data_IF_086471890605
#
_entry.id   IF_086471890605
#
_cell.length_a   1.000
_cell.length_b   1.000
_cell.length_c   1.000
_cell.angle_alpha   90.00
_cell.angle_beta   90.00
_cell.angle_gamma   90.00
#
_symmetry.space_group_name_H-M   'P 1'
#
loop_
_entity.id
_entity.type
_entity.pdbx_description
1 polymer ?
#
# COMPACT_ATOMS: atom_id res chain seq x y z
N UNK A 1 31.14 37.34 59.00
CA UNK A 1 32.08 37.84 58.39
C UNK A 1 31.59 36.66 56.57
N UNK A 2 31.88 37.35 55.62
CA UNK A 2 31.37 36.58 54.42
C UNK A 2 32.38 35.54 53.90
N UNK A 3 32.28 34.76 53.17
CA UNK A 3 32.82 34.69 51.79
C UNK A 3 31.87 33.35 50.89
N UNK A 4 31.52 34.02 49.54
CA UNK A 4 31.20 33.08 48.47
C UNK A 4 32.49 32.39 48.34
N UNK A 5 32.13 31.05 47.19
CA UNK A 5 32.42 30.49 45.62
C UNK A 5 32.13 29.63 44.87
N UNK A 6 31.56 29.33 43.43
CA UNK A 6 31.49 28.54 42.80
C UNK A 6 32.37 27.46 42.39
N UNK A 7 31.91 26.31 41.76
CA UNK A 7 32.23 25.41 40.72
C UNK A 7 33.60 25.56 39.80
N UNK A 8 34.10 24.42 38.71
CA UNK A 8 33.91 23.10 38.80
C UNK A 8 35.61 22.51 37.91
N UNK A 9 35.31 20.65 38.47
CA UNK A 9 36.17 20.67 37.06
C UNK A 9 35.53 18.88 37.67
N UNK A 10 36.34 17.79 36.75
CA UNK A 10 37.65 17.24 35.97
C UNK A 10 37.97 17.19 34.66
N UNK A 11 39.40 16.81 34.70
CA UNK A 11 40.18 16.20 33.90
C UNK A 11 39.78 15.57 32.62
N UNK A 12 40.93 15.92 31.58
CA UNK A 12 41.18 15.28 30.38
C UNK A 12 41.86 13.89 31.24
N UNK A 13 41.82 13.14 30.58
CA UNK A 13 43.16 12.06 29.93
C UNK A 13 42.97 11.77 28.74
N UNK A 14 44.17 12.30 27.99
CA UNK A 14 44.72 11.57 26.45
C UNK A 14 45.60 10.54 26.66
N UNK A 15 45.67 9.66 25.70
CA UNK A 15 46.27 8.91 25.31
C UNK A 15 45.94 7.40 24.88
N UNK A 16 45.70 7.07 23.21
CA UNK A 16 46.53 6.46 22.33
C UNK A 16 46.75 4.92 22.67
N UNK A 17 46.93 3.92 22.05
CA UNK A 17 46.77 3.97 20.22
C UNK A 17 47.17 2.70 19.84
N UNK A 18 46.39 2.40 18.38
CA UNK A 18 46.48 1.13 17.70
C UNK A 18 45.89 0.20 17.73
N UNK A 19 45.61 -0.47 16.15
CA UNK A 19 46.37 -0.18 15.41
C UNK A 19 45.34 -0.05 13.87
N UNK A 20 45.91 0.14 12.88
CA UNK A 20 45.54 -0.03 11.27
C UNK A 20 44.90 -1.42 10.24
N UNK A 21 43.81 -1.54 10.23
CA UNK A 21 43.86 -3.05 9.22
C UNK A 21 42.96 -2.73 8.30
N UNK A 22 43.80 -2.99 6.90
CA UNK A 22 42.79 -3.48 5.69
C UNK A 22 41.39 -3.07 5.34
N UNK A 23 40.87 -2.51 4.16
CA UNK A 23 40.17 -2.22 3.39
C UNK A 23 39.56 -3.65 2.47
N UNK A 24 38.99 -4.56 3.12
CA UNK A 24 38.81 -5.54 1.32
C UNK A 24 38.03 -4.82 0.30
N UNK A 25 38.43 -4.82 -0.74
CA UNK A 25 37.81 -4.55 -2.25
C UNK A 25 36.77 -5.56 -2.46
N UNK A 26 35.70 -5.43 -1.83
CA UNK A 26 34.59 -6.57 -2.62
C UNK A 26 34.53 -6.37 -3.92
N UNK A 27 34.57 -6.81 -4.43
CA UNK A 27 34.43 -7.18 -5.94
C UNK A 27 32.73 -7.03 -6.51
N UNK A 28 32.53 -6.44 -6.99
CA UNK A 28 31.25 -5.99 -7.94
C UNK A 28 30.40 -7.49 -8.73
N UNK A 29 29.83 -8.02 -7.76
CA UNK A 29 29.26 -9.18 -8.43
C UNK A 29 28.01 -8.80 -9.33
N UNK A 30 28.37 -8.71 -10.34
CA UNK A 30 27.31 -8.58 -11.29
C UNK A 30 25.90 -9.08 -11.15
N UNK A 31 25.11 -7.82 -11.29
CA UNK A 31 23.55 -7.91 -10.73
C UNK A 31 22.87 -8.58 -12.13
N UNK A 32 22.41 -9.58 -12.20
CA UNK A 32 21.23 -10.44 -13.13
C UNK A 32 20.18 -9.46 -12.80
N UNK A 33 19.68 -9.24 -14.52
CA UNK A 33 18.23 -8.51 -14.51
C UNK A 33 18.00 -9.48 -14.83
N UNK A 34 16.36 -9.67 -14.68
CA UNK A 34 15.53 -10.42 -15.68
C UNK A 34 14.93 -9.52 -17.07
N UNK A 35 14.88 -10.46 -18.15
CA UNK A 35 14.59 -9.45 -19.31
C UNK A 35 13.21 -9.40 -19.38
N UNK A 36 13.21 -8.02 -19.64
CA UNK A 36 11.40 -7.45 -20.38
C UNK A 36 11.60 -7.83 -21.85
N UNK A 37 10.57 -7.49 -22.81
CA UNK A 37 10.89 -7.65 -23.77
C UNK A 37 10.32 -6.31 -24.27
N UNK A 38 11.57 -5.93 -25.43
CA UNK A 38 11.44 -4.68 -26.15
C UNK A 38 10.38 -4.75 -27.25
N UNK A 39 9.79 -3.67 -27.48
CA UNK A 39 9.54 -3.46 -28.60
C UNK A 39 9.82 -2.05 -28.92
N UNK A 40 11.01 -1.27 -29.57
CA UNK A 40 10.96 -0.27 -29.89
C UNK A 40 10.47 0.48 -31.49
N UNK A 41 9.92 1.76 -31.49
CA UNK A 41 10.16 2.32 -32.63
C UNK A 41 10.23 4.37 -31.80
N UNK A 42 10.97 4.94 -32.83
CA UNK A 42 10.84 5.93 -32.07
C UNK A 42 10.90 7.04 -33.39
N UNK A 43 9.76 8.04 -33.25
CA UNK A 43 9.86 8.77 -34.11
C UNK A 43 8.93 10.21 -33.35
N UNK A 44 9.83 11.01 -32.73
CA UNK A 44 9.87 12.30 -32.99
C UNK A 44 9.12 13.10 -34.33
N UNK A 45 8.19 13.93 -33.88
CA UNK A 45 8.53 15.60 -34.56
C UNK A 45 7.61 16.46 -33.88
N UNK A 46 7.94 17.46 -33.48
CA UNK A 46 6.93 18.72 -33.18
C UNK A 46 5.81 18.68 -34.38
N UNK A 47 4.19 19.29 -33.52
CA UNK A 47 3.49 20.43 -34.23
C UNK A 47 2.77 20.68 -33.28
N UNK A 48 3.63 22.23 -33.05
CA UNK A 48 2.31 23.61 -32.36
C UNK A 48 1.12 23.44 -33.78
N UNK A 49 0.53 23.88 -33.67
CA UNK A 49 -1.10 24.54 -33.60
C UNK A 49 -2.00 24.70 -33.31
N UNK A 50 -2.68 25.97 -32.40
CA UNK A 50 -3.48 26.44 -32.06
C UNK A 50 -4.49 26.34 -33.54
N UNK A 51 -5.57 26.26 -33.16
CA UNK A 51 -6.94 26.75 -34.24
C UNK A 51 -8.85 26.21 -33.72
N UNK A 52 -8.73 26.80 -32.80
CA UNK A 52 -10.35 26.96 -33.10
C UNK A 52 -11.61 25.76 -33.25
N UNK A 53 -12.30 25.45 -32.55
CA UNK A 53 -13.32 24.49 -32.96
C UNK A 53 -14.52 25.14 -32.81
N UNK A 54 -14.95 25.21 -33.54
CA UNK A 54 -16.60 25.58 -34.50
C UNK A 54 -17.37 24.69 -34.04
N UNK A 55 -18.45 24.78 -32.95
CA UNK A 55 -19.85 24.54 -32.75
C UNK A 55 -20.70 23.25 -34.02
N UNK A 56 -20.89 22.21 -34.46
CA UNK A 56 -21.44 21.23 -35.37
C UNK A 56 -22.19 20.37 -34.71
N UNK A 57 -23.79 20.72 -34.82
CA UNK A 57 -24.67 20.38 -34.25
C UNK A 57 -24.74 18.92 -34.54
N UNK A 58 -25.90 18.26 -33.20
CA UNK A 58 -26.24 16.87 -33.26
C UNK A 58 -26.85 16.22 -34.41
N UNK A 59 -26.55 15.14 -34.54
CA UNK A 59 -26.90 13.48 -35.37
C UNK A 59 -27.40 12.53 -34.24
N UNK A 60 -28.10 12.11 -34.42
CA UNK A 60 -28.89 11.15 -34.20
C UNK A 60 -28.90 9.90 -34.85
N UNK A 61 -27.64 9.13 -34.39
CA UNK A 61 -27.45 7.65 -34.70
C UNK A 61 -27.82 6.43 -34.04
N UNK A 62 -29.19 6.41 -34.59
CA UNK A 62 -29.74 4.70 -33.75
C UNK A 62 -29.19 3.55 -34.76
N UNK A 63 -28.62 2.64 -33.62
CA UNK A 63 -27.95 1.90 -34.24
C UNK A 63 -28.37 0.18 -33.84
N UNK A 64 -28.97 -0.55 -34.76
CA UNK A 64 -30.26 -1.86 -34.45
C UNK A 64 -29.19 -3.22 -33.89
N UNK A 65 -30.73 -3.68 -32.35
CA UNK A 65 -30.09 -4.96 -32.01
C UNK A 65 -30.03 -5.98 -33.02
N UNK A 66 -28.55 -6.37 -32.61
CA UNK A 66 -28.01 -7.86 -33.54
C UNK A 66 -28.09 -8.79 -32.08
N UNK A 67 -29.10 -9.69 -31.76
CA UNK A 67 -29.23 -10.67 -30.86
C UNK A 67 -28.01 -11.87 -31.69
N UNK A 68 -27.06 -12.21 -30.23
CA UNK A 68 -26.60 -13.27 -30.16
C UNK A 68 -27.45 -14.43 -29.67
N UNK A 69 -27.06 -15.43 -30.06
CA UNK A 69 -28.09 -16.79 -29.07
C UNK A 69 -26.84 -17.34 -27.47
N UNK A 70 -27.84 -17.04 -26.85
CA UNK A 70 -27.45 -17.43 -25.66
C UNK A 70 -26.80 -19.03 -24.86
N UNK A 71 -26.04 -18.88 -24.48
CA UNK A 71 -25.23 -20.30 -23.80
C UNK A 71 -25.72 -20.28 -22.14
N UNK A 72 -25.95 -21.79 -22.12
CA UNK A 72 -26.92 -22.39 -20.86
C UNK A 72 -26.16 -22.23 -19.85
N UNK A 73 -25.97 -21.90 -18.76
CA UNK A 73 -25.21 -21.79 -16.89
C UNK A 73 -24.66 -20.98 -17.02
N UNK A 74 -24.93 -19.14 -17.35
CA UNK A 74 -24.09 -18.31 -15.79
C UNK A 74 -26.06 -17.85 -14.84
N UNK A 75 -25.96 -18.69 -13.79
CA UNK A 75 -26.34 -18.20 -13.03
C UNK A 75 -25.82 -16.78 -12.40
N UNK A 76 -26.97 -16.05 -12.91
CA UNK A 76 -26.87 -14.55 -13.28
C UNK A 76 -26.86 -14.03 -10.98
N UNK A 77 -25.61 -14.18 -10.67
CA UNK A 77 -25.61 -13.66 -9.60
C UNK A 77 -26.23 -12.15 -9.52
N UNK A 78 -27.17 -11.38 -8.84
CA UNK A 78 -28.29 -10.78 -8.36
C UNK A 78 -27.57 -9.40 -8.03
N UNK A 79 -26.65 -8.52 -8.61
CA UNK A 79 -26.00 -7.82 -7.96
C UNK A 79 -26.99 -6.59 -7.64
N UNK A 80 -27.76 -6.83 -6.10
CA UNK A 80 -27.91 -5.55 -4.96
C UNK A 80 -27.43 -4.58 -4.86
N UNK A 81 -27.30 -3.41 -5.52
CA UNK A 81 -26.41 -1.86 -4.97
C UNK A 81 -27.30 -0.99 -3.63
N UNK A 82 -26.46 -1.59 -2.66
CA UNK A 82 -27.01 -1.10 -1.79
C UNK A 82 -27.15 0.82 -1.78
N UNK A 83 -27.90 1.24 -0.93
CA UNK A 83 -28.24 2.74 -0.68
C UNK A 83 -26.53 3.71 -0.54
N UNK A 84 -26.00 2.56 0.03
CA UNK A 84 -24.48 3.03 0.55
C UNK A 84 -23.07 2.91 -0.37
N UNK A 85 -23.58 2.30 -1.63
CA UNK A 85 -22.58 1.94 -2.68
C UNK A 85 -22.22 0.40 -2.59
N UNK A 86 -22.66 -0.25 -0.74
CA UNK A 86 -21.98 -1.69 -0.92
C UNK A 86 -22.70 -2.44 -2.19
N UNK A 87 -21.96 -3.52 -2.22
CA UNK A 87 -22.53 -4.59 -3.36
C UNK A 87 -23.05 -5.61 -2.40
N UNK A 88 -24.02 -6.45 -2.92
CA UNK A 88 -24.46 -7.51 -2.09
C UNK A 88 -24.09 -8.81 -2.96
N UNK A 89 -23.33 -9.73 -2.75
CA UNK A 89 -23.19 -10.99 -3.38
C UNK A 89 -23.25 -12.43 -2.25
N UNK A 90 -24.62 -13.06 -2.62
CA UNK A 90 -24.63 -14.29 -1.77
C UNK A 90 -24.67 -13.96 -0.32
N UNK A 91 -25.16 -12.82 0.04
CA UNK A 91 -25.55 -12.41 1.48
C UNK A 91 -23.88 -11.99 2.40
N UNK A 92 -23.53 -11.89 1.16
CA UNK A 92 -22.16 -10.95 1.54
C UNK A 92 -22.08 -9.67 1.49
N UNK A 93 -21.69 -8.35 2.35
CA UNK A 93 -21.73 -7.28 1.66
C UNK A 93 -20.38 -6.46 1.24
N UNK A 94 -19.93 -6.10 0.12
CA UNK A 94 -18.70 -5.77 -0.29
C UNK A 94 -19.19 -4.35 -0.41
N UNK A 95 -17.67 -3.81 0.17
CA UNK A 95 -17.63 -2.55 -0.06
C UNK A 95 -16.02 -2.07 -0.70
N UNK A 96 -15.87 -0.59 -0.79
CA UNK A 96 -14.81 -0.97 -1.12
C UNK A 96 -14.34 0.96 -1.74
N UNK A 97 -13.13 1.59 -2.31
CA UNK A 97 -12.60 2.73 -2.47
C UNK A 97 -11.50 2.07 -3.37
N UNK A 98 -11.45 2.54 -4.71
CA UNK A 98 -10.69 1.88 -5.75
C UNK A 98 -9.78 3.53 -6.94
N UNK A 99 -9.41 4.23 -6.55
CA UNK A 99 -8.55 5.39 -6.93
C UNK A 99 -7.55 4.97 -7.58
N UNK A 100 -7.12 4.50 -9.00
CA UNK A 100 -5.59 4.84 -9.32
C UNK A 100 -4.53 5.47 -8.98
N UNK A 101 -3.73 4.74 -8.54
CA UNK A 101 -2.20 5.24 -8.20
C UNK A 101 -2.54 5.88 -6.87
N UNK A 102 -3.70 6.12 -6.05
CA UNK A 102 -4.01 7.12 -4.89
C UNK A 102 -4.66 6.00 -3.82
N UNK A 103 -5.42 5.38 -3.70
CA UNK A 103 -6.16 4.53 -2.79
C UNK A 103 -6.70 3.23 -3.53
N UNK A 104 -6.27 2.09 -3.17
CA UNK A 104 -7.57 0.72 -2.94
C UNK A 104 -7.23 -0.08 -2.00
N UNK A 105 -8.41 -0.43 -1.28
CA UNK A 105 -9.43 -0.96 -0.47
C UNK A 105 -10.64 -1.97 -0.30
N UNK A 106 -10.35 -2.91 -0.35
CA UNK A 106 -11.99 -3.77 -0.32
C UNK A 106 -12.20 -4.62 1.17
N UNK A 107 -13.27 -4.29 0.84
CA UNK A 107 -13.66 -4.65 2.62
C UNK A 107 -15.15 -5.51 2.31
N UNK A 108 -14.99 -6.79 3.84
CA UNK A 108 -15.99 -7.58 3.58
C UNK A 108 -16.22 -7.79 4.91
N UNK A 109 -17.41 -6.46 5.40
CA UNK A 109 -17.63 -6.43 6.94
C UNK A 109 -18.25 -7.75 7.87
N UNK A 110 -18.69 -8.29 7.23
CA UNK A 110 -19.25 -9.25 7.35
C UNK A 110 -18.24 -10.78 7.82
N UNK A 111 -16.96 -10.69 7.29
CA UNK A 111 -15.98 -11.55 7.78
C UNK A 111 -14.65 -11.12 8.28
N UNK A 112 -15.15 -9.92 8.88
CA UNK A 112 -13.70 -8.61 9.23
C UNK A 112 -12.62 -8.26 8.34
N UNK A 113 -12.43 -8.34 7.46
CA UNK A 113 -11.52 -8.49 6.12
C UNK A 113 -11.66 -7.36 5.59
N UNK A 114 -10.35 -7.22 5.32
CA UNK A 114 -9.74 -5.81 4.14
C UNK A 114 -8.72 -6.47 3.20
N UNK A 115 -8.98 -6.03 1.86
CA UNK A 115 -7.77 -6.25 0.88
C UNK A 115 -7.31 -4.86 0.63
N UNK A 116 -5.97 -4.76 0.74
CA UNK A 116 -4.85 -3.39 0.47
C UNK A 116 -5.96 -2.66 1.47
N UNK A 117 -4.76 -1.44 1.61
CA UNK A 117 -5.49 -0.26 2.37
C UNK A 117 -4.28 0.68 2.45
N UNK A 118 -4.51 1.08 1.38
CA UNK A 118 -3.99 2.57 0.44
C UNK A 118 -3.65 3.76 1.38
N UNK A 119 -4.57 4.28 1.89
CA UNK A 119 -4.77 5.69 2.65
C UNK A 119 -5.37 5.25 4.27
N UNK A 120 -5.94 4.15 4.25
CA UNK A 120 -6.91 3.80 5.39
C UNK A 120 -8.20 4.57 5.45
N UNK A 121 -8.99 4.16 4.91
CA UNK A 121 -10.42 4.40 5.08
C UNK A 121 -10.97 4.13 6.72
N UNK A 122 -11.98 4.77 6.88
CA UNK A 122 -12.19 4.68 8.21
C UNK A 122 -12.72 3.13 8.64
N UNK A 123 -13.53 3.10 7.69
CA UNK A 123 -14.22 1.38 7.56
C UNK A 123 -13.71 0.22 7.59
N UNK A 124 -12.36 1.08 6.97
CA UNK A 124 -11.24 -0.50 7.26
C UNK A 124 -10.92 -0.68 8.94
N UNK A 125 -10.55 0.24 9.44
CA UNK A 125 -9.96 0.68 11.11
C UNK A 125 -11.24 -0.69 11.63
N UNK A 126 -12.40 -1.46 12.01
CA UNK A 126 -12.85 -2.11 11.90
C UNK A 126 -12.83 -3.81 11.93
N UNK A 127 -12.01 -4.10 10.61
CA UNK A 127 -12.02 -5.37 10.08
C UNK A 127 -10.56 -5.98 11.02
N UNK A 128 -10.48 -7.08 10.91
CA UNK A 128 -9.80 -7.72 12.11
C UNK A 128 -8.37 -8.34 11.18
N UNK A 129 -8.92 -9.06 9.89
CA UNK A 129 -7.76 -9.40 8.82
C UNK A 129 -7.57 -8.45 7.87
N UNK A 130 -6.24 -8.45 7.45
CA UNK A 130 -5.76 -7.35 6.33
C UNK A 130 -5.12 -8.27 5.38
N UNK A 131 -5.78 -8.06 3.99
CA UNK A 131 -4.68 -9.07 3.20
C UNK A 131 -3.99 -8.17 2.42
N UNK A 132 -2.36 -7.94 2.25
CA UNK A 132 -1.81 -7.00 0.83
C UNK A 132 -1.98 -8.05 -0.25
N UNK A 133 -2.24 -6.97 -1.37
CA UNK A 133 -1.99 -7.86 -2.48
C UNK A 133 -0.69 -7.47 -3.08
N UNK A 134 0.43 -6.22 -3.05
CA UNK A 134 1.44 -6.13 -3.33
C UNK A 134 1.71 -4.57 -2.89
N UNK A 135 3.09 -4.16 -2.63
CA UNK A 135 4.01 -3.02 -1.71
C UNK A 135 3.63 -1.93 -2.82
N UNK A 136 2.72 -1.51 -3.88
CA UNK A 136 2.40 0.04 -4.16
C UNK A 136 1.82 0.85 -2.92
N UNK A 137 2.55 1.77 -2.97
CA UNK A 137 1.61 2.68 -2.28
C UNK A 137 0.10 2.86 -1.99
N UNK A 138 -0.26 2.93 -3.07
CA UNK A 138 -1.90 2.91 -2.94
C UNK A 138 -2.54 1.66 -2.83
N UNK A 139 -1.80 0.53 -2.16
CA UNK A 139 -2.14 -0.75 -1.94
C UNK A 139 -1.70 -0.65 -0.27
N UNK A 140 -0.47 -0.69 0.32
CA UNK A 140 0.44 -0.73 1.71
C UNK A 140 0.04 0.57 2.54
N UNK A 141 0.34 1.81 1.69
CA UNK A 141 0.76 3.17 2.52
C UNK A 141 -0.41 3.60 3.94
N UNK A 142 -1.27 3.28 3.98
CA UNK A 142 -1.75 3.05 5.13
C UNK A 142 -1.79 2.03 6.13
N UNK A 143 -0.71 0.63 5.74
CA UNK A 143 -1.26 -0.25 6.65
C UNK A 143 -0.31 0.25 8.24
N UNK A 144 0.66 1.65 8.58
CA UNK A 144 0.80 1.86 9.71
C UNK A 144 -0.03 2.51 10.49
N UNK A 145 -0.84 3.31 9.93
CA UNK A 145 -1.88 4.28 10.46
C UNK A 145 -2.90 3.51 10.95
N UNK A 146 -3.58 2.49 9.95
CA UNK A 146 -4.73 1.46 10.36
C UNK A 146 -4.18 0.63 11.54
N UNK A 147 -2.93 0.11 12.42
CA UNK A 147 -2.70 -0.83 13.18
C UNK A 147 -2.45 0.48 14.24
N UNK A 148 -1.77 1.95 14.03
CA UNK A 148 -1.80 3.05 15.32
C UNK A 148 -3.69 3.36 15.38
N UNK A 149 -4.47 3.37 14.32
CA UNK A 149 -5.87 4.12 14.73
C UNK A 149 -6.73 2.66 15.64
N UNK A 150 -5.84 1.39 15.25
CA UNK A 150 -6.74 0.72 16.24
C UNK A 150 -6.50 0.39 17.95
N UNK A 151 -5.03 0.82 18.15
CA UNK A 151 -4.48 0.96 19.47
C UNK A 151 -5.15 2.17 20.22
N UNK A 152 -5.12 3.33 19.38
CA UNK A 152 -5.77 4.10 19.46
C UNK A 152 -6.99 4.37 20.15
N UNK A 153 -8.07 3.00 19.17
CA UNK A 153 -9.39 3.02 19.83
C UNK A 153 -9.32 1.62 20.31
N UNK A 154 -8.35 1.12 21.30
CA UNK A 154 -8.08 0.00 21.98
C UNK A 154 -8.89 -1.24 21.67
N UNK A 155 -8.71 -1.33 20.23
CA UNK A 155 -9.02 -2.13 19.47
C UNK A 155 -8.01 -3.50 19.85
N UNK A 156 -8.67 -5.08 18.96
CA UNK A 156 -7.85 -6.28 19.09
C UNK A 156 -6.86 -5.88 18.05
N UNK A 157 -5.30 -6.58 18.30
CA UNK A 157 -4.24 -6.76 17.32
C UNK A 157 -4.65 -6.78 15.77
N UNK A 158 -4.89 -6.09 15.07
CA UNK A 158 -5.21 -6.84 14.06
C UNK A 158 -4.20 -8.34 13.14
N UNK A 159 -4.75 -8.64 12.49
CA UNK A 159 -3.83 -9.92 11.65
C UNK A 159 -3.54 -9.01 10.21
N UNK A 160 -2.30 -9.07 9.73
CA UNK A 160 -1.86 -8.67 8.28
C UNK A 160 -1.40 -9.63 7.62
N UNK A 161 -2.17 -9.91 6.97
CA UNK A 161 -1.22 -11.51 5.63
C UNK A 161 -0.62 -10.23 4.66
N UNK A 162 0.95 -10.42 4.15
CA UNK A 162 1.52 -9.91 3.08
C UNK A 162 1.95 -11.28 2.35
N UNK A 163 2.20 -11.31 1.03
CA UNK A 163 3.41 -12.17 0.49
C UNK A 163 4.96 -11.88 1.14
N UNK A 164 4.69 -13.64 0.96
CA UNK A 164 6.19 -14.32 2.32
C UNK A 164 7.74 -13.04 1.64
N UNK A 165 7.82 -13.02 0.55
CA UNK A 165 9.07 -12.06 0.11
C UNK A 165 8.72 -10.66 0.37
N UNK A 166 7.32 -9.98 0.88
CA UNK A 166 7.63 -8.76 1.63
C UNK A 166 7.44 -8.49 3.05
N UNK A 167 7.23 -9.65 3.47
CA UNK A 167 7.55 -10.04 5.17
C UNK A 167 8.38 -9.24 5.79
N UNK A 168 9.94 -9.64 5.24
CA UNK A 168 10.64 -9.15 6.04
C UNK A 168 10.87 -6.88 5.82
N UNK A 169 10.20 -6.72 4.87
CA UNK A 169 10.04 -5.53 4.59
C UNK A 169 9.00 -4.58 5.45
N UNK A 170 8.25 -5.02 5.33
CA UNK A 170 7.63 -4.40 5.89
C UNK A 170 7.16 -4.80 7.70
N UNK A 171 8.07 -5.90 8.41
CA UNK A 171 8.38 -5.86 9.49
C UNK A 171 9.43 -4.58 9.80
N UNK A 172 10.23 -3.80 8.86
CA UNK A 172 11.12 -2.96 9.08
C UNK A 172 10.74 -1.59 8.99
N UNK A 173 9.19 -1.46 7.87
CA UNK A 173 8.41 -0.34 8.11
C UNK A 173 7.84 -0.45 9.22
N UNK A 174 7.52 -1.59 10.41
CA UNK A 174 6.72 -1.30 11.26
C UNK A 174 7.73 -0.30 12.58
N UNK A 175 9.31 -1.19 12.15
CA UNK A 175 9.88 -0.79 13.20
C UNK A 175 10.22 0.99 13.11
N UNK A 176 10.56 1.22 11.83
CA UNK A 176 10.97 2.64 11.51
C UNK A 176 9.21 3.53 11.69
N UNK A 177 8.42 3.27 12.07
CA UNK A 177 6.95 3.94 12.36
C UNK A 177 7.44 3.83 14.13
N UNK A 178 7.65 2.51 14.19
CA UNK A 178 7.61 2.97 15.92
C UNK A 178 8.87 3.80 16.23
N UNK A 179 9.48 3.69 16.04
CA UNK A 179 10.68 4.96 16.45
C UNK A 179 10.60 6.50 15.99
N UNK A 180 9.84 6.89 14.81
CA UNK A 180 9.39 7.92 14.67
C UNK A 180 8.02 8.45 15.93
N UNK A 181 6.79 7.53 15.86
CA UNK A 181 6.08 7.87 16.55
C UNK A 181 5.71 7.33 18.21
N UNK A 182 6.68 6.52 18.60
CA UNK A 182 6.98 6.51 19.93
C UNK A 182 5.68 5.01 19.54
N UNK A 183 4.76 4.89 19.41
CA UNK A 183 3.78 3.81 19.19
C UNK A 183 4.21 2.67 18.97
N UNK A 184 3.60 1.63 20.02
CA UNK A 184 3.74 -0.13 20.16
C UNK A 184 3.82 -0.84 18.32
N UNK A 185 2.42 -0.37 18.51
CA UNK A 185 1.74 -0.63 16.90
C UNK A 185 1.60 -2.52 17.00
N UNK A 186 1.25 -2.29 17.50
CA UNK A 186 0.96 -3.68 18.19
C UNK A 186 0.21 -4.74 16.78
N UNK A 187 0.88 -6.04 16.49
CA UNK A 187 -0.21 -6.22 15.32
C UNK A 187 0.66 -7.88 15.04
N UNK A 188 0.09 -8.29 14.52
CA UNK A 188 0.61 -10.18 14.04
C UNK A 188 0.82 -10.09 12.34
N UNK A 189 2.04 -10.37 11.80
CA UNK A 189 2.34 -10.12 10.95
C UNK A 189 2.34 -11.43 10.04
N UNK A 190 1.85 -11.84 9.25
CA UNK A 190 1.87 -13.82 8.38
C UNK A 190 2.31 -13.34 7.13
N UNK A 191 3.32 -13.93 6.76
CA UNK A 191 3.81 -13.97 5.50
C UNK A 191 3.32 -15.40 4.67
N UNK A 192 2.45 -15.11 3.79
CA UNK A 192 1.74 -16.07 2.53
C UNK A 192 2.89 -16.61 1.38
N UNK A 193 2.72 -17.68 1.50
CA UNK A 193 3.13 -18.32 0.44
C UNK A 193 2.10 -18.07 -1.20
N UNK A 194 2.43 -17.65 -2.45
CA UNK A 194 1.74 -18.36 -3.22
C UNK A 194 1.14 -19.53 -3.31
N UNK A 195 -0.72 -20.02 -3.12
CA UNK A 195 -0.76 -21.35 -3.22
C UNK A 195 -0.57 -22.18 -4.56
N UNK A 196 0.10 -23.47 -3.95
CA UNK A 196 0.30 -24.87 -5.26
C UNK A 196 -1.03 -25.38 -5.78
#
# INVERSE_FOLDING_TARGET
MLSLARLPGPLLCCSLAHPLAAVPLLSYCSLRQCPSPRSRTRTSLYCLSLTTWPLVSRLAMASSSSSAPASPHSSQLKLGRSKTGALQLDGFSIEGVSIGGQETCILLPNLKLAFDIGRCPERAVPQDFLFISHAHMDHIGGVCMYVATRGLFKMKPPTVIVPKCLKATVEKLFEVHRELDGSELKHHLVGLDVGR
#
